data_IF_925166382965
#
_entry.id   IF_925166382965
#
_cell.length_a   1.000
_cell.length_b   1.000
_cell.length_c   1.000
_cell.angle_alpha   90.00
_cell.angle_beta   90.00
_cell.angle_gamma   90.00
#
_symmetry.space_group_name_H-M   'P 1'
#
loop_
_entity.id
_entity.type
_entity.pdbx_description
1 polymer ?
#
# COMPACT_ATOMS: atom_id res chain seq x y z
N UNK A 1 -14.69 -17.31 -0.17
CA UNK A 1 -13.49 -16.60 -0.47
C UNK A 1 -14.16 -15.28 -1.54
N UNK A 2 -13.76 -14.13 -1.50
CA UNK A 2 -13.81 -13.58 -2.00
C UNK A 2 -12.27 -13.25 -2.88
N UNK A 3 -12.34 -13.64 -3.99
CA UNK A 3 -11.00 -13.69 -4.94
C UNK A 3 -11.03 -12.33 -4.90
N UNK A 4 -9.47 -11.88 -4.28
CA UNK A 4 -9.21 -10.90 -4.43
C UNK A 4 -8.48 -9.89 -5.87
N UNK A 5 -9.51 -9.47 -6.43
CA UNK A 5 -9.21 -9.66 -7.82
C UNK A 5 -7.91 -8.83 -8.31
N UNK A 6 -7.03 -9.34 -9.53
CA UNK A 6 -6.09 -8.67 -10.22
C UNK A 6 -6.92 -6.91 -10.11
N UNK A 7 -6.05 -5.97 -9.38
CA UNK A 7 -6.20 -4.85 -9.70
C UNK A 7 -5.13 -4.01 -10.66
N UNK A 8 -5.85 -3.21 -12.01
CA UNK A 8 -4.86 -3.14 -12.68
C UNK A 8 -5.79 -1.65 -12.94
N UNK A 9 -5.14 -0.36 -13.08
CA UNK A 9 -5.33 0.99 -13.52
C UNK A 9 -5.52 0.90 -14.39
N UNK A 10 -7.07 1.48 -15.11
CA UNK A 10 -7.09 1.88 -16.81
C UNK A 10 -5.93 2.35 -17.25
N UNK A 11 -4.99 3.79 -16.35
CA UNK A 11 -4.21 4.41 -17.53
C UNK A 11 -2.91 3.83 -18.04
N UNK A 12 -2.55 2.88 -16.44
CA UNK A 12 -1.26 2.01 -17.16
C UNK A 12 -1.69 0.39 -17.31
N UNK A 13 -2.54 0.08 -17.06
CA UNK A 13 -3.07 -1.18 -17.15
C UNK A 13 -1.62 -2.31 -16.83
N UNK A 14 -0.99 -1.82 -15.57
CA UNK A 14 0.24 -2.80 -14.75
C UNK A 14 -0.47 -2.86 -13.91
N UNK A 15 -0.78 -4.26 -13.49
CA UNK A 15 -1.03 -5.08 -12.09
C UNK A 15 -0.51 -4.26 -10.84
N UNK A 16 -1.03 -4.00 -9.69
CA UNK A 16 -0.89 -3.10 -8.67
C UNK A 16 -0.17 -4.40 -7.81
N UNK A 17 0.26 -3.97 -6.81
CA UNK A 17 0.70 -5.01 -5.67
C UNK A 17 1.06 -4.56 -5.10
N UNK A 18 0.99 -5.02 -3.13
CA UNK A 18 1.20 -4.41 -2.10
C UNK A 18 2.97 -5.01 -1.58
N UNK A 19 3.06 -4.35 -1.07
CA UNK A 19 4.74 -4.88 -0.56
C UNK A 19 4.39 -5.82 0.47
N UNK A 20 3.62 -5.91 1.79
CA UNK A 20 2.75 -6.97 2.20
C UNK A 20 1.64 -7.42 2.05
N UNK A 21 1.23 -8.32 2.36
CA UNK A 21 -0.32 -9.08 2.60
C UNK A 21 -0.18 -10.28 3.93
N UNK A 22 -0.27 -9.59 4.98
CA UNK A 22 -0.92 -10.10 6.04
C UNK A 22 -2.06 -10.85 6.18
N UNK A 23 -2.25 -12.58 6.39
CA UNK A 23 -3.28 -13.52 6.73
C UNK A 23 -3.10 -13.97 8.12
N UNK A 24 -4.53 -14.32 8.54
CA UNK A 24 -4.22 -14.93 9.79
C UNK A 24 -4.26 -16.69 9.03
N UNK A 25 -4.53 -17.44 10.80
CA UNK A 25 -4.16 -18.89 10.56
C UNK A 25 -5.15 -19.76 9.40
N UNK A 26 -6.36 -19.27 9.10
CA UNK A 26 -7.22 -19.60 7.82
C UNK A 26 -6.72 -19.15 6.57
N UNK A 27 -5.75 -18.34 6.72
CA UNK A 27 -5.26 -17.80 5.33
C UNK A 27 -6.11 -15.89 4.86
N UNK A 28 -6.85 -16.22 5.88
CA UNK A 28 -7.89 -15.05 5.34
C UNK A 28 -7.02 -13.89 5.47
N UNK A 29 -7.09 -12.76 4.27
CA UNK A 29 -6.83 -11.60 4.09
C UNK A 29 -7.22 -10.65 5.66
N UNK A 30 -6.14 -10.17 6.50
CA UNK A 30 -6.29 -9.22 7.52
C UNK A 30 -5.83 -7.91 7.44
N UNK A 31 -4.92 -7.49 6.62
CA UNK A 31 -4.14 -6.52 6.85
C UNK A 31 -3.04 -6.09 5.54
N UNK A 32 -2.79 -5.35 4.85
CA UNK A 32 -1.72 -5.04 3.71
C UNK A 32 -1.34 -3.66 4.06
N UNK A 33 0.23 -3.89 3.38
CA UNK A 33 1.25 -2.94 4.51
C UNK A 33 1.56 -2.48 2.68
N UNK A 34 2.10 -0.82 2.95
CA UNK A 34 2.89 -0.26 1.92
C UNK A 34 3.79 0.50 2.95
N UNK A 35 4.87 0.50 2.24
CA UNK A 35 6.03 1.45 2.40
C UNK A 35 6.51 2.34 1.34
N UNK A 36 6.12 3.58 1.90
CA UNK A 36 6.39 4.79 0.73
C UNK A 36 7.09 5.42 0.66
N UNK A 37 8.17 5.20 -0.35
CA UNK A 37 9.08 5.37 -0.70
C UNK A 37 9.28 7.29 -1.10
N UNK A 38 10.30 7.83 -0.91
CA UNK A 38 10.77 9.16 -1.63
C UNK A 38 9.57 9.45 -3.05
N UNK A 39 9.83 8.88 -4.00
CA UNK A 39 8.99 8.62 -4.76
C UNK A 39 7.54 8.99 -5.58
N UNK A 40 6.62 8.32 -3.66
CA UNK A 40 5.62 8.92 -3.38
C UNK A 40 4.83 10.45 -3.70
N UNK A 41 6.45 10.90 -3.18
CA UNK A 41 5.91 12.47 -2.25
C UNK A 41 6.28 13.34 -3.18
N UNK A 42 6.98 12.96 -3.58
CA UNK A 42 8.07 13.90 -4.48
C UNK A 42 8.93 13.74 -5.78
N UNK A 43 9.22 14.74 -6.84
CA UNK A 43 9.73 14.54 -8.25
C UNK A 43 11.13 13.99 -7.87
N UNK A 44 11.50 12.57 -8.72
CA UNK A 44 12.86 12.25 -8.23
C UNK A 44 13.44 11.89 -9.82
N UNK A 45 14.29 12.46 -10.27
CA UNK A 45 14.77 12.05 -11.53
C UNK A 45 15.28 10.83 -11.98
N UNK A 46 15.90 9.55 -10.88
CA UNK A 46 16.38 8.08 -11.08
C UNK A 46 14.83 7.82 -10.74
N UNK A 47 13.54 8.57 -10.38
CA UNK A 47 12.46 7.32 -10.72
C UNK A 47 11.70 8.27 -11.84
N UNK A 48 12.24 8.81 -12.90
CA UNK A 48 11.57 9.60 -13.92
C UNK A 48 10.56 11.09 -13.69
N UNK A 49 11.13 11.70 -12.81
CA UNK A 49 10.68 12.84 -11.93
C UNK A 49 9.33 13.15 -12.22
N UNK A 50 8.59 14.27 -12.48
CA UNK A 50 7.42 14.71 -13.01
C UNK A 50 6.16 14.08 -13.07
N UNK A 51 6.41 13.14 -14.14
CA UNK A 51 5.13 12.42 -14.70
C UNK A 51 4.56 10.79 -13.94
N UNK A 52 6.18 10.00 -13.66
CA UNK A 52 5.98 9.16 -12.79
C UNK A 52 5.60 9.64 -11.45
N UNK A 53 5.94 10.23 -10.67
CA UNK A 53 5.23 10.76 -9.47
C UNK A 53 3.89 11.34 -9.70
N UNK A 54 3.37 11.55 -10.93
CA UNK A 54 1.75 11.94 -11.11
C UNK A 54 1.10 10.11 -11.17
N UNK A 55 1.81 9.25 -11.72
CA UNK A 55 1.27 8.09 -11.91
C UNK A 55 1.58 7.08 -10.38
N UNK A 56 2.61 7.49 -9.56
CA UNK A 56 2.80 6.78 -8.83
C UNK A 56 1.55 7.14 -7.68
N UNK A 57 1.20 8.35 -7.62
CA UNK A 57 0.08 8.93 -7.04
C UNK A 57 -1.04 8.49 -7.33
N UNK A 58 -1.51 8.64 -8.72
CA UNK A 58 -2.40 7.90 -9.61
C UNK A 58 -2.80 6.87 -9.25
N UNK A 59 -1.88 5.67 -8.73
CA UNK A 59 -1.81 4.21 -8.70
C UNK A 59 -1.88 4.13 -7.06
N UNK A 60 -1.58 5.11 -6.48
CA UNK A 60 -1.45 5.08 -4.64
C UNK A 60 -3.11 5.36 -4.30
N UNK A 61 -3.88 5.94 -4.91
CA UNK A 61 -5.05 6.22 -5.06
C UNK A 61 -6.29 5.57 -5.62
N UNK A 62 -5.85 4.96 -6.23
CA UNK A 62 -6.15 3.16 -6.65
C UNK A 62 -5.80 2.45 -5.62
N UNK A 63 -5.00 2.33 -4.68
CA UNK A 63 -4.76 1.20 -3.90
C UNK A 63 -5.51 1.38 -2.47
N UNK A 64 -5.94 2.89 -2.64
CA UNK A 64 -6.61 3.24 -1.31
C UNK A 64 -8.19 3.41 -1.55
N UNK A 65 -8.56 3.19 -2.54
CA UNK A 65 -10.29 2.93 -2.75
C UNK A 65 -10.27 1.90 -3.15
N UNK A 66 -9.14 1.41 -3.58
CA UNK A 66 -9.54 -0.82 -3.33
C UNK A 66 -9.86 -1.15 -1.91
N UNK A 67 -8.88 -0.57 -0.89
CA UNK A 67 -8.54 -0.93 0.34
C UNK A 67 -10.13 -0.87 0.88
N UNK A 68 -10.51 0.14 0.91
CA UNK A 68 -11.36 1.29 1.45
C UNK A 68 -12.74 0.34 0.85
N UNK A 69 -12.83 0.41 -0.39
CA UNK A 69 -14.12 -0.61 -0.74
C UNK A 69 -14.73 -1.58 -1.07
N UNK A 70 -13.50 -2.26 -0.30
CA UNK A 70 -13.35 -4.11 -0.21
C UNK A 70 -13.01 -4.03 1.56
N UNK A 71 -13.32 -3.07 2.18
CA UNK A 71 -13.14 -2.91 3.79
C UNK A 71 -11.94 -3.37 3.79
N UNK A 72 -10.84 -3.59 3.39
CA UNK A 72 -9.68 -4.15 3.70
C UNK A 72 -8.88 -3.09 4.24
N UNK A 73 -8.18 -3.56 5.64
CA UNK A 73 -7.06 -2.21 6.43
C UNK A 73 -5.79 -2.14 5.35
N UNK A 74 -5.56 -1.00 5.43
CA UNK A 74 -3.79 -0.54 5.01
C UNK A 74 -3.24 0.44 5.74
N UNK A 75 -2.14 -0.14 5.80
CA UNK A 75 -1.10 0.55 6.47
C UNK A 75 -0.34 1.27 5.88
N UNK A 76 -0.07 2.32 5.44
CA UNK A 76 1.37 3.01 5.02
C UNK A 76 2.13 3.70 5.74
N UNK A 77 3.86 3.46 5.63
CA UNK A 77 4.36 3.79 6.56
C UNK A 77 5.27 4.78 5.77
N UNK A 78 5.21 6.33 5.81
CA UNK A 78 6.18 7.00 5.00
C UNK A 78 7.43 7.02 4.69
N UNK A 79 8.57 6.92 4.05
CA UNK A 79 9.87 7.10 4.24
C UNK A 79 10.28 7.50 5.59
N UNK A 80 9.49 9.30 5.48
CA UNK A 80 10.18 9.59 7.01
C UNK A 80 9.82 9.51 8.14
N UNK A 81 8.98 8.19 7.98
CA UNK A 81 8.79 7.57 9.83
C UNK A 81 9.84 6.07 9.47
N UNK A 82 10.65 6.20 9.03
CA UNK A 82 11.95 5.12 9.57
C UNK A 82 12.20 5.31 10.55
N UNK A 83 12.44 5.61 11.49
CA UNK A 83 12.65 5.70 12.88
C UNK A 83 11.29 4.89 13.73
N UNK A 84 10.11 5.13 13.14
CA UNK A 84 8.93 4.77 13.96
C UNK A 84 7.89 3.81 13.57
N UNK A 85 9.09 2.73 12.27
CA UNK A 85 8.21 1.96 12.00
C UNK A 85 7.90 0.85 13.28
N UNK A 86 8.73 0.53 13.74
CA UNK A 86 7.94 -0.38 15.26
C UNK A 86 7.07 0.33 16.08
N UNK A 87 7.16 1.43 16.46
CA UNK A 87 6.05 2.30 17.06
C UNK A 87 4.81 1.90 16.19
N UNK A 88 4.95 2.56 14.85
CA UNK A 88 3.81 2.11 14.42
C UNK A 88 3.00 0.66 13.65
N UNK A 89 3.91 -0.19 14.13
CA UNK A 89 3.20 -1.68 13.52
C UNK A 89 3.24 -1.80 14.66
N UNK A 90 3.63 -1.48 15.95
CA UNK A 90 3.03 -2.36 17.60
C UNK A 90 1.93 -1.54 18.37
N UNK A 91 1.68 -0.27 17.18
CA UNK A 91 0.29 0.54 17.94
C UNK A 91 -0.58 0.31 16.91
N UNK A 92 -0.45 -0.47 16.10
CA UNK A 92 -2.01 -1.01 15.07
C UNK A 92 -2.89 -1.84 15.64
N UNK A 93 -3.77 -1.67 15.99
CA UNK A 93 -4.69 -2.83 16.80
C UNK A 93 -5.00 -3.62 16.06
N UNK A 94 -4.55 -4.35 14.90
CA UNK A 94 -4.81 -5.55 13.80
C UNK A 94 -3.24 -6.12 14.61
N UNK A 95 -2.40 -5.45 14.11
CA UNK A 95 -1.00 -6.06 14.40
C UNK A 95 -0.74 -6.62 16.12
N UNK A 96 -1.28 -5.88 17.26
CA UNK A 96 -1.41 -6.03 18.34
C UNK A 96 -2.14 -7.88 19.02
N UNK A 97 -3.14 -7.67 17.83
CA UNK A 97 -3.83 -9.00 18.14
C UNK A 97 -3.27 -10.52 17.30
N UNK A 98 -2.15 -10.37 16.61
CA UNK A 98 -1.47 -11.51 16.20
C UNK A 98 -0.39 -12.15 16.96
#
# INVERSE_FOLDING_TARGET
MQSIGILRPPKTNKRLKFDFAIFNKNKELILLIEYDGIQHFQEVGFFGGQDELKIRQYRDEIKNNYCLNNQIPLVRIPYYEEDNIESILKNNDILKTL
#
